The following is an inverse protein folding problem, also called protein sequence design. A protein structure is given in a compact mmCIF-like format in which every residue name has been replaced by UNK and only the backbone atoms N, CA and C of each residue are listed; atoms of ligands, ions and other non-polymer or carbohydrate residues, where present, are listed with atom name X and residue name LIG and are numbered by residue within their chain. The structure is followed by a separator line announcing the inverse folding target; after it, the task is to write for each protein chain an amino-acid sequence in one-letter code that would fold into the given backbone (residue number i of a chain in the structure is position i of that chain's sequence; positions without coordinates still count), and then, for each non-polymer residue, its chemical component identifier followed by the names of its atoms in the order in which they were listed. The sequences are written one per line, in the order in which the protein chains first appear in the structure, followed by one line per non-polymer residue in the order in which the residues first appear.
data_IF_873750839320
#
_entry.id   IF_873750839320
#
_cell.length_a   1.000
_cell.length_b   1.000
_cell.length_c   1.000
_cell.angle_alpha   90.00
_cell.angle_beta   90.00
_cell.angle_gamma   90.00
#
_symmetry.space_group_name_H-M   'P 1'
#
loop_
_entity.id
_entity.type
_entity.pdbx_description
1 polymer ?
#
# COMPACT_ATOMS: atom_id res chain seq x y z
N UNK A 1 -17.62 -5.63 -10.62
CA UNK A 1 -18.55 -5.34 -11.12
C UNK A 1 -18.43 -3.55 -12.10
N UNK A 2 -17.58 -3.69 -13.46
CA UNK A 2 -17.61 -1.99 -13.98
C UNK A 2 -18.70 -2.17 -14.43
N UNK A 3 -19.26 -1.15 -14.27
CA UNK A 3 -20.54 -0.55 -14.83
C UNK A 3 -20.44 0.82 -15.52
N UNK A 4 -19.82 1.09 -17.17
CA UNK A 4 -19.58 1.86 -17.60
C UNK A 4 -21.16 2.36 -18.24
N UNK A 5 -21.42 3.64 -17.53
CA UNK A 5 -22.96 3.99 -18.35
C UNK A 5 -22.62 5.40 -19.12
N UNK A 6 -23.01 5.47 -20.43
CA UNK A 6 -22.67 6.51 -20.97
C UNK A 6 -23.44 7.77 -20.96
N UNK A 7 -23.08 8.73 -21.39
CA UNK A 7 -23.67 9.89 -21.90
C UNK A 7 -25.33 10.29 -22.24
N UNK A 8 -26.07 11.31 -21.90
CA UNK A 8 -26.72 12.11 -22.88
C UNK A 8 -26.73 13.61 -22.11
N UNK A 9 -26.41 14.53 -23.15
CA UNK A 9 -26.04 15.94 -23.44
C UNK A 9 -27.39 16.41 -23.54
N UNK A 10 -27.61 17.59 -22.76
CA UNK A 10 -28.69 18.30 -23.38
C UNK A 10 -28.63 19.76 -23.32
N UNK A 11 -28.30 20.35 -24.57
CA UNK A 11 -28.03 21.71 -25.08
C UNK A 11 -28.67 23.11 -24.09
N UNK A 12 -27.52 24.15 -24.24
CA UNK A 12 -27.51 25.45 -23.42
C UNK A 12 -28.58 26.07 -23.84
N UNK A 13 -28.76 27.61 -23.63
CA UNK A 13 -28.50 28.35 -24.21
C UNK A 13 -28.11 29.63 -22.87
N UNK A 14 -27.00 30.04 -22.42
CA UNK A 14 -26.12 30.92 -22.28
C UNK A 14 -24.74 31.14 -22.24
N UNK A 15 -24.57 31.06 -23.08
CA UNK A 15 -23.17 32.71 -23.09
C UNK A 15 -21.62 32.31 -22.60
N UNK A 16 -21.07 31.59 -21.89
CA UNK A 16 -19.75 31.26 -21.27
C UNK A 16 -19.16 29.42 -21.49
N UNK A 17 -17.98 30.22 -21.62
CA UNK A 17 -16.90 29.54 -22.43
C UNK A 17 -17.02 27.42 -22.16
N UNK A 18 -17.06 27.15 -23.21
CA UNK A 18 -16.85 25.42 -23.02
C UNK A 18 -15.05 25.04 -22.69
N UNK A 19 -14.35 24.76 -21.42
CA UNK A 19 -13.31 24.22 -20.79
C UNK A 19 -13.24 22.63 -20.77
N UNK A 20 -12.15 22.10 -21.72
CA UNK A 20 -12.17 20.68 -21.97
C UNK A 20 -12.60 19.35 -21.21
N UNK A 21 -12.67 18.44 -21.06
CA UNK A 21 -13.32 17.53 -20.80
C UNK A 21 -11.81 16.38 -20.83
N UNK A 22 -11.72 16.51 -19.60
CA UNK A 22 -10.33 15.47 -18.77
C UNK A 22 -10.84 14.57 -17.78
N UNK A 23 -11.26 13.39 -19.41
CA UNK A 23 -12.40 12.46 -18.95
C UNK A 23 -11.24 11.56 -17.25
N UNK A 24 -11.48 11.67 -16.26
CA UNK A 24 -10.80 11.22 -15.09
C UNK A 24 -11.48 9.61 -15.21
N UNK A 25 -10.46 8.81 -15.26
CA UNK A 25 -11.26 7.31 -14.64
C UNK A 25 -11.29 7.31 -13.25
N UNK A 26 -12.58 7.91 -12.52
CA UNK A 26 -12.61 7.38 -10.84
C UNK A 26 -12.99 6.27 -11.29
N UNK A 27 -12.03 5.21 -10.02
CA UNK A 27 -12.41 3.90 -9.50
C UNK A 27 -13.18 4.32 -8.34
N UNK A 28 -14.76 4.22 -8.55
CA UNK A 28 -15.61 4.38 -7.90
C UNK A 28 -15.49 3.14 -7.01
N UNK A 29 -14.84 3.32 -5.67
CA UNK A 29 -14.90 2.39 -4.42
C UNK A 29 -16.18 2.66 -4.03
N UNK A 30 -17.09 1.76 -3.07
CA UNK A 30 -18.09 2.05 -2.82
C UNK A 30 -18.17 2.83 -1.59
N UNK A 31 -18.82 4.04 -1.86
CA UNK A 31 -18.70 4.81 -0.68
C UNK A 31 -20.10 4.19 0.69
N UNK A 32 -19.36 3.53 1.86
CA UNK A 32 -20.18 3.54 2.69
C UNK A 32 -20.90 4.75 2.99
N UNK A 33 -22.42 4.55 2.39
CA UNK A 33 -23.49 5.76 3.38
C UNK A 33 -23.54 5.49 4.48
N UNK A 34 -22.60 6.12 5.62
CA UNK A 34 -22.43 6.59 7.62
C UNK A 34 -24.01 7.24 7.18
N UNK A 35 -25.31 6.77 7.57
CA UNK A 35 -26.38 7.57 8.10
C UNK A 35 -26.14 8.79 9.13
N UNK A 36 -26.97 9.84 9.11
CA UNK A 36 -26.70 10.69 9.96
C UNK A 36 -27.11 10.46 11.41
N UNK A 37 -26.38 10.20 12.14
CA UNK A 37 -26.64 10.67 13.92
C UNK A 37 -25.57 10.01 14.55
N UNK A 38 -24.27 11.09 14.71
CA UNK A 38 -23.31 10.98 15.76
C UNK A 38 -23.03 12.05 16.69
N UNK A 39 -24.40 12.36 17.18
CA UNK A 39 -24.03 13.13 18.23
C UNK A 39 -23.34 13.23 19.23
N UNK A 40 -22.12 15.04 19.20
CA UNK A 40 -21.74 14.91 20.96
C UNK A 40 -20.81 14.11 21.48
N UNK A 41 -19.32 14.29 21.44
CA UNK A 41 -19.16 14.33 22.82
C UNK A 41 -17.58 13.79 22.67
N UNK A 42 -16.88 15.09 23.16
CA UNK A 42 -15.34 15.11 23.55
C UNK A 42 -13.90 14.53 22.34
N UNK A 43 -13.09 15.95 22.57
CA UNK A 43 -12.23 16.08 21.98
C UNK A 43 -11.19 14.62 22.14
N UNK A 44 -11.10 13.77 20.96
CA UNK A 44 -10.23 12.55 21.22
C UNK A 44 -8.79 12.94 20.17
N UNK A 45 -7.66 13.23 20.97
CA UNK A 45 -5.93 13.06 21.02
C UNK A 45 -5.84 11.32 20.15
N UNK A 46 -6.94 10.31 20.30
CA UNK A 46 -5.84 9.31 20.33
C UNK A 46 -6.62 8.24 18.91
N UNK A 47 -7.24 9.00 18.08
CA UNK A 47 -7.78 8.89 17.20
C UNK A 47 -6.76 9.01 15.74
N UNK A 48 -5.91 9.79 15.60
CA UNK A 48 -5.03 10.47 14.42
C UNK A 48 -3.55 9.13 15.03
N UNK A 49 -3.13 8.12 16.02
CA UNK A 49 -2.11 7.60 15.82
C UNK A 49 -2.56 5.77 15.42
N UNK A 50 -4.03 5.54 15.36
CA UNK A 50 -5.11 4.71 14.42
C UNK A 50 -4.40 4.58 13.24
N UNK A 51 -4.92 5.61 12.70
CA UNK A 51 -4.94 5.50 10.73
C UNK A 51 -3.31 5.44 10.84
N UNK A 52 -2.38 6.57 11.39
CA UNK A 52 -0.68 6.31 11.10
C UNK A 52 -0.61 4.80 11.23
N UNK A 53 -0.93 4.28 12.15
CA UNK A 53 -0.66 2.96 12.78
C UNK A 53 -1.10 1.86 11.33
N UNK A 54 -2.37 1.98 11.08
CA UNK A 54 -2.63 1.17 9.98
C UNK A 54 -2.23 1.42 8.51
N UNK A 55 -1.54 2.36 8.27
CA UNK A 55 -1.17 3.33 7.14
C UNK A 55 0.51 2.18 7.10
N UNK A 56 0.95 1.79 8.01
CA UNK A 56 2.70 1.83 8.23
C UNK A 56 2.04 -0.17 7.99
N UNK A 57 1.57 -0.39 9.34
CA UNK A 57 1.28 -1.79 9.17
C UNK A 57 0.94 -2.45 8.04
N UNK A 58 -0.15 -1.53 7.08
CA UNK A 58 -0.70 -1.77 5.59
C UNK A 58 0.86 -2.32 4.64
N UNK A 59 1.41 -1.19 4.47
CA UNK A 59 3.22 -1.04 4.03
C UNK A 59 3.44 -2.14 4.07
N UNK A 60 3.71 -2.27 5.60
CA UNK A 60 4.53 -3.51 5.85
C UNK A 60 4.30 -5.16 5.90
N UNK A 61 2.94 -5.37 6.01
CA UNK A 61 2.04 -6.59 5.61
C UNK A 61 2.28 -6.90 3.96
N UNK A 62 1.97 -6.00 3.65
CA UNK A 62 2.15 -5.87 2.09
C UNK A 62 3.61 -5.98 1.46
N UNK A 63 4.15 -5.65 1.65
CA UNK A 63 5.74 -5.43 1.73
C UNK A 63 6.85 -7.36 1.87
N UNK A 64 6.17 -7.46 3.30
CA UNK A 64 6.50 -9.00 3.61
C UNK A 64 5.93 -10.16 2.78
N UNK A 65 4.44 -9.92 2.10
CA UNK A 65 4.00 -11.16 1.36
C UNK A 65 4.42 -10.82 -0.15
N UNK A 66 4.68 -9.33 -0.95
CA UNK A 66 4.84 -9.63 -2.17
C UNK A 66 6.62 -9.55 -2.12
N UNK A 67 7.62 -9.80 -1.06
CA UNK A 67 9.07 -10.32 -0.93
C UNK A 67 8.76 -11.24 -0.85
N UNK A 68 8.22 -12.02 -0.06
CA UNK A 68 7.80 -13.27 0.11
C UNK A 68 7.72 -14.45 -1.45
N UNK A 69 6.58 -14.14 -1.86
CA UNK A 69 6.21 -13.95 -3.01
C UNK A 69 6.55 -13.78 -4.36
N UNK A 70 7.23 -13.16 -4.41
CA UNK A 70 7.69 -12.44 -5.58
C UNK A 70 9.44 -13.14 -5.81
N UNK A 71 10.12 -13.46 -4.30
CA UNK A 71 11.34 -14.02 -4.80
C UNK A 71 11.16 -15.69 -5.03
N UNK A 72 10.58 -16.15 -3.89
CA UNK A 72 10.09 -17.46 -3.76
C UNK A 72 9.81 -17.48 -5.43
N UNK A 73 8.44 -17.13 -6.44
CA UNK A 73 8.20 -17.56 -7.81
C UNK A 73 9.86 -17.21 -8.91
N UNK A 74 10.13 -16.14 -8.29
CA UNK A 74 11.35 -15.80 -9.47
C UNK A 74 12.53 -17.01 -9.23
N UNK A 75 12.71 -17.10 -7.90
CA UNK A 75 13.60 -18.65 -7.59
C UNK A 75 13.50 -19.71 -8.32
N UNK A 76 12.10 -20.49 -8.38
CA UNK A 76 11.28 -20.46 -8.93
C UNK A 76 11.45 -21.00 -10.17
N UNK A 77 11.07 -19.74 -11.20
CA UNK A 77 11.53 -19.73 -12.84
C UNK A 77 12.47 -20.20 -12.90
N UNK A 78 13.63 -19.41 -12.43
CA UNK A 78 14.98 -19.53 -13.07
C UNK A 78 15.58 -20.93 -12.78
N UNK A 79 14.84 -21.44 -11.43
CA UNK A 79 15.40 -23.20 -11.29
C UNK A 79 14.51 -24.31 -12.01
N UNK A 80 13.53 -23.88 -12.89
CA UNK A 80 13.12 -24.60 -13.94
C UNK A 80 14.19 -24.47 -15.00
N UNK A 81 15.00 -23.67 -15.30
CA UNK A 81 15.41 -23.36 -16.76
C UNK A 81 16.98 -23.95 -16.03
N UNK A 82 17.56 -23.71 -15.02
CA UNK A 82 19.10 -23.73 -14.80
C UNK A 82 18.96 -24.36 -13.10
N UNK A 83 19.34 -25.57 -13.08
CA UNK A 83 19.13 -26.79 -12.20
C UNK A 83 20.59 -26.03 -10.70
N UNK A 84 20.84 -24.84 -11.56
CA UNK A 84 22.10 -24.46 -10.31
C UNK A 84 21.70 -23.69 -9.20
N UNK A 85 22.05 -23.85 -7.74
CA UNK A 85 22.18 -23.11 -7.01
C UNK A 85 22.45 -21.74 -7.38
N UNK A 86 23.73 -21.65 -7.35
CA UNK A 86 23.65 -20.17 -7.98
C UNK A 86 23.13 -19.01 -8.32
N UNK A 87 22.56 -19.65 -10.11
CA UNK A 87 22.07 -18.92 -10.78
C UNK A 87 20.70 -18.22 -9.64
N UNK A 88 20.05 -19.46 -9.34
CA UNK A 88 19.31 -19.25 -8.46
C UNK A 88 18.99 -18.15 -7.66
N UNK A 89 20.08 -18.29 -6.69
CA UNK A 89 20.39 -17.48 -5.42
C UNK A 89 20.88 -16.22 -6.02
N UNK A 90 21.47 -15.77 -7.13
CA UNK A 90 21.64 -14.74 -7.69
C UNK A 90 20.76 -13.79 -8.04
N UNK A 91 19.33 -14.61 -8.99
CA UNK A 91 18.38 -14.16 -9.23
C UNK A 91 17.08 -13.41 -8.37
N UNK A 92 17.45 -14.76 -7.27
CA UNK A 92 16.43 -14.24 -6.11
C UNK A 92 17.47 -12.99 -5.56
N UNK A 93 18.22 -13.03 -5.12
CA UNK A 93 19.21 -12.03 -4.70
C UNK A 93 18.59 -10.65 -5.18
N UNK A 94 18.84 -10.40 -6.49
CA UNK A 94 18.57 -9.65 -7.62
C UNK A 94 17.40 -8.96 -7.56
N UNK A 95 16.19 -10.18 -7.51
CA UNK A 95 14.44 -9.78 -7.28
C UNK A 95 14.94 -9.28 -6.28
N UNK A 96 15.36 -9.52 -5.02
CA UNK A 96 15.14 -8.54 -3.66
C UNK A 96 15.40 -7.52 -3.54
N UNK A 97 16.59 -6.75 -4.19
CA UNK A 97 17.53 -5.70 -4.53
C UNK A 97 16.07 -4.95 -5.14
N UNK A 98 15.68 -5.29 -6.67
CA UNK A 98 14.99 -4.78 -7.57
C UNK A 98 13.89 -4.49 -7.19
N UNK A 99 12.95 -5.50 -6.40
CA UNK A 99 12.16 -5.37 -5.68
C UNK A 99 11.89 -4.59 -4.55
N UNK A 100 12.24 -4.77 -3.57
CA UNK A 100 13.22 -3.48 -2.39
C UNK A 100 12.96 -2.25 -3.11
N UNK A 101 13.60 -2.06 -3.90
CA UNK A 101 13.31 -0.58 -4.37
C UNK A 101 12.32 0.22 -5.10
N UNK A 102 12.06 -1.16 -5.81
CA UNK A 102 10.58 -0.90 -6.88
C UNK A 102 9.55 -0.60 -5.63
N UNK A 103 9.39 -1.50 -4.59
CA UNK A 103 8.16 -1.60 -3.57
C UNK A 103 8.40 0.06 -2.55
N UNK A 104 9.66 0.19 -2.67
CA UNK A 104 10.03 1.96 -2.17
C UNK A 104 9.42 3.15 -2.50
N UNK A 105 9.74 2.88 -3.87
CA UNK A 105 9.54 3.85 -5.04
C UNK A 105 7.72 3.66 -4.70
N UNK A 106 7.56 2.72 -5.19
CA UNK A 106 5.45 2.59 -5.10
C UNK A 106 5.46 2.88 -3.83
N UNK A 107 5.23 2.55 -2.76
CA UNK A 107 4.52 3.27 -1.39
C UNK A 107 4.98 4.85 -1.11
N UNK A 108 6.08 5.06 -1.81
CA UNK A 108 6.58 6.76 -1.61
C UNK A 108 5.50 7.45 -2.34
N UNK A 109 5.40 7.02 -3.41
CA UNK A 109 4.84 7.54 -4.69
C UNK A 109 3.05 7.46 -4.08
N UNK A 110 2.96 6.36 -3.87
CA UNK A 110 1.45 6.34 -3.13
C UNK A 110 1.02 7.02 -1.79
N UNK A 111 2.15 7.32 -1.12
CA UNK A 111 1.64 8.15 0.10
C UNK A 111 1.67 9.66 -0.07
N UNK A 112 3.19 10.00 -1.25
CA UNK A 112 2.60 11.71 -1.57
C UNK A 112 1.68 11.61 -2.07
N UNK A 113 1.00 11.20 -3.37
CA UNK A 113 -0.15 11.11 -3.41
C UNK A 113 -1.75 11.74 -2.61
N UNK A 114 -1.52 10.97 -1.88
CA UNK A 114 -2.72 10.72 -0.14
C UNK A 114 -2.45 12.46 0.16
N UNK A 115 -1.00 12.97 0.55
CA UNK A 115 -0.67 14.00 0.92
C UNK A 115 -1.62 15.22 0.35
N UNK A 116 -0.86 14.91 -1.16
CA UNK A 116 -1.51 16.07 -2.61
C UNK A 116 -2.90 16.13 -2.00
N UNK A 117 -3.57 15.10 -2.52
CA UNK A 117 -4.91 14.85 -2.04
C UNK A 117 -5.95 15.54 -0.79
N UNK A 118 -4.83 15.21 -0.06
CA UNK A 118 -5.86 15.51 1.44
C UNK A 118 -5.41 17.10 1.63
N UNK A 119 -4.04 17.54 0.93
CA UNK A 119 -3.58 19.29 1.00
C UNK A 119 -4.30 19.93 -0.19
N UNK A 120 -4.70 19.34 -0.84
CA UNK A 120 -5.82 19.75 -2.14
C UNK A 120 -7.14 20.13 -1.28
N UNK A 121 -7.81 19.15 -0.52
CA UNK A 121 -9.05 19.16 -0.10
C UNK A 121 -8.89 20.48 1.66
N UNK A 122 -7.70 19.94 1.76
CA UNK A 122 -7.63 21.30 2.87
C UNK A 122 -7.69 22.73 2.27
N UNK A 123 -7.40 23.13 1.21
CA UNK A 123 -6.77 24.10 0.87
C UNK A 123 -8.35 24.42 0.14
N UNK A 124 -9.48 23.78 -0.29
CA UNK A 124 -10.38 24.21 -0.54
C UNK A 124 -11.38 24.05 0.24
N UNK A 125 -11.76 23.25 1.15
CA UNK A 125 -12.61 23.45 2.38
C UNK A 125 -11.96 25.27 3.07
N UNK A 126 -10.48 25.33 2.97
CA UNK A 126 -10.25 26.90 3.54
C UNK A 126 -10.65 27.70 2.76
N UNK A 127 -11.10 27.75 1.42
CA UNK A 127 -11.43 28.97 0.33
C UNK A 127 -13.50 28.59 0.61
N UNK A 128 -13.98 27.94 0.98
CA UNK A 128 -15.03 28.02 1.36
C UNK A 128 -15.73 28.66 2.67
N UNK A 129 -14.58 28.26 3.85
CA UNK A 129 -15.15 28.84 5.20
C UNK A 129 -14.39 30.54 5.03
N UNK A 130 -15.02 31.09 6.07
CA UNK A 130 -14.64 33.07 6.11
C UNK A 130 -14.44 32.38 8.03
N UNK A 131 -13.06 32.61 8.19
CA UNK A 131 -13.26 32.54 9.25
C UNK A 131 -11.40 32.22 10.03
N UNK A 132 -10.84 32.69 10.38
CA UNK A 132 -9.54 32.73 11.34
C UNK A 132 -9.07 32.09 12.15
N UNK A 133 -10.11 30.83 12.74
CA UNK A 133 -9.96 29.73 13.42
C UNK A 133 -9.29 28.38 12.35
N UNK A 134 -9.50 28.20 11.28
CA UNK A 134 -9.23 27.82 10.69
C UNK A 134 -7.96 27.40 10.35
N UNK A 135 -6.94 28.51 10.04
CA UNK A 135 -5.96 28.45 9.50
C UNK A 135 -5.12 27.52 10.80
N UNK A 136 -5.43 27.82 12.16
CA UNK A 136 -4.92 26.99 13.30
C UNK A 136 -5.35 25.60 13.04
N UNK A 137 -6.48 25.09 12.60
CA UNK A 137 -6.47 23.66 12.20
C UNK A 137 -6.04 23.11 11.26
N UNK A 138 -5.88 23.80 9.90
CA UNK A 138 -5.13 23.29 8.98
C UNK A 138 -3.35 23.28 9.49
N UNK A 139 -3.00 24.17 10.35
CA UNK A 139 -1.83 23.83 10.51
C UNK A 139 -1.61 22.50 11.34
N UNK A 140 -2.98 22.21 12.19
CA UNK A 140 -2.62 21.09 12.78
C UNK A 140 -2.74 20.01 12.16
N UNK A 141 -4.10 19.63 11.16
CA UNK A 141 -4.01 18.85 10.04
C UNK A 141 -3.03 18.51 9.12
N UNK A 142 -2.05 19.97 9.39
CA UNK A 142 -0.88 19.88 8.26
C UNK A 142 0.39 18.75 9.16
N UNK A 143 0.33 18.73 10.52
CA UNK A 143 0.91 18.14 11.14
C UNK A 143 0.74 16.49 11.19
N UNK A 144 -0.46 16.18 10.89
CA UNK A 144 -1.08 14.67 11.12
C UNK A 144 -0.98 14.16 9.65
N UNK A 145 -0.96 14.70 8.82
CA UNK A 145 -0.54 14.07 7.27
C UNK A 145 0.40 12.89 7.63
N UNK A 146 0.17 11.57 6.50
CA UNK A 146 1.02 10.61 6.86
C UNK A 146 2.73 11.09 6.29
N UNK A 147 3.48 10.30 7.15
CA UNK A 147 4.64 10.33 7.18
C UNK A 147 5.40 9.62 5.86
N UNK A 148 5.50 9.85 4.15
CA UNK A 148 5.46 8.71 3.60
C UNK A 148 7.26 8.12 3.62
N UNK A 149 8.08 8.32 4.15
CA UNK A 149 9.29 7.55 4.37
C UNK A 149 8.78 6.76 5.41
N UNK A 150 7.67 6.69 6.62
CA UNK A 150 8.44 5.29 7.54
C UNK A 150 7.54 4.52 6.66
N UNK A 151 6.20 4.64 6.18
CA UNK A 151 5.69 3.80 5.64
C UNK A 151 6.23 3.00 4.84
N UNK A 152 7.04 3.65 3.15
CA UNK A 152 8.09 3.48 2.56
C UNK A 152 9.24 2.69 3.08
N UNK A 153 9.60 3.06 4.12
CA UNK A 153 11.30 2.42 4.65
C UNK A 153 10.71 0.64 5.40
N UNK A 154 9.18 1.03 6.50
CA UNK A 154 8.37 0.11 6.84
C UNK A 154 8.63 -1.24 5.69
N UNK A 155 7.46 -0.46 4.84
CA UNK A 155 7.51 -1.91 3.79
C UNK A 155 8.81 -2.09 2.79
N UNK A 156 10.12 -1.26 2.47
CA UNK A 156 10.83 -2.32 1.61
C UNK A 156 12.08 -3.36 2.64
N UNK A 157 12.16 -2.70 4.02
CA UNK A 157 12.24 -4.02 5.14
C UNK A 157 11.77 -4.59 5.14
N UNK A 158 10.30 -4.83 5.45
CA UNK A 158 9.10 -5.89 5.27
C UNK A 158 9.71 -6.96 4.07
N UNK A 159 9.62 -6.26 2.77
CA UNK A 159 10.06 -7.06 1.61
C UNK A 159 11.15 -7.82 1.84
N UNK A 160 11.93 -7.10 2.31
CA UNK A 160 13.29 -7.81 2.18
C UNK A 160 13.43 -8.86 3.23
N UNK A 161 12.93 -8.66 4.11
CA UNK A 161 12.47 -10.09 5.33
C UNK A 161 11.76 -11.11 5.06
N UNK A 162 10.98 -10.97 4.22
CA UNK A 162 9.64 -11.56 3.39
C UNK A 162 10.63 -12.36 2.51
N UNK A 163 11.58 -12.12 1.62
CA UNK A 163 12.23 -12.03 0.26
C UNK A 163 13.46 -12.87 1.12
N UNK A 164 13.80 -12.94 2.13
CA UNK A 164 15.04 -13.87 2.68
C UNK A 164 15.03 -14.63 3.32
N UNK A 165 13.30 -15.34 3.35
CA UNK A 165 12.77 -16.57 3.79
C UNK A 165 13.27 -17.49 2.91
N UNK A 166 12.67 -17.50 1.12
CA UNK A 166 12.88 -18.44 0.26
C UNK A 166 14.77 -18.53 0.02
N UNK A 167 15.18 -16.95 -0.05
CA UNK A 167 16.49 -17.08 -0.53
C UNK A 167 17.40 -18.17 0.58
N UNK A 168 17.05 -17.64 1.66
CA UNK A 168 17.68 -18.82 2.80
C UNK A 168 17.58 -20.61 2.90
N UNK A 169 16.07 -20.27 2.68
CA UNK A 169 15.51 -21.54 2.60
C UNK A 169 16.46 -22.55 0.87
N UNK A 170 16.91 -21.70 0.20
CA UNK A 170 17.47 -22.30 -0.99
C UNK A 170 18.69 -22.27 -1.48
N UNK A 171 19.88 -21.63 -0.12
CA UNK A 171 21.01 -21.37 0.26
C UNK A 171 21.81 -22.79 1.27
N UNK A 172 20.99 -23.54 1.70
CA UNK A 172 21.45 -24.17 2.09
C UNK A 172 21.25 -26.25 2.13
N UNK A 173 21.09 -25.81 0.45
CA UNK A 173 20.34 -27.50 -0.30
C UNK A 173 20.57 -27.84 -1.51
N UNK A 174 21.83 -28.15 -2.22
CA UNK A 174 22.71 -28.40 -2.90
C UNK A 174 21.58 -29.59 -4.05
N UNK A 175 20.91 -30.39 -3.68
CA UNK A 175 19.90 -31.05 -4.48
C UNK A 175 18.98 -30.11 -4.83
N UNK A 176 18.33 -29.96 -6.25
CA UNK A 176 17.70 -29.43 -6.99
C UNK A 176 16.02 -29.57 -6.61
N UNK A 177 15.99 -31.01 -6.73
CA UNK A 177 14.13 -31.69 -6.42
C UNK A 177 14.06 -30.90 -4.93
N UNK A 178 14.82 -30.96 -4.15
CA UNK A 178 14.79 -31.05 -2.07
C UNK A 178 14.91 -29.33 -2.22
N UNK A 179 15.50 -28.73 -3.18
CA UNK A 179 15.72 -27.52 -2.77
C UNK A 179 14.21 -26.70 -3.05
N UNK A 180 13.49 -27.02 -4.27
CA UNK A 180 12.26 -26.45 -4.90
C UNK A 180 11.29 -26.74 -3.70
N UNK A 181 11.77 -28.15 -3.55
CA UNK A 181 9.93 -28.41 -2.33
C UNK A 181 10.62 -27.55 -0.98
N UNK A 182 11.71 -27.28 -0.78
CA UNK A 182 11.92 -26.61 0.87
C UNK A 182 11.62 -25.15 0.55
N UNK A 183 11.87 -24.95 -0.65
CA UNK A 183 11.57 -23.34 -0.72
C UNK A 183 10.08 -22.87 -1.05
N UNK A 184 9.31 -23.74 -1.45
CA UNK A 184 7.29 -23.93 -1.68
C UNK A 184 7.38 -23.98 -0.07
N UNK A 185 7.75 -25.29 0.75
CA UNK A 185 7.26 -25.28 1.80
C UNK A 185 7.75 -24.22 2.98
N UNK A 186 8.89 -23.74 3.30
CA UNK A 186 9.24 -22.84 3.64
C UNK A 186 8.31 -21.55 3.19
N UNK A 187 8.14 -21.10 1.89
CA UNK A 187 7.28 -19.98 1.50
C UNK A 187 5.80 -20.44 1.97
N UNK A 188 5.16 -21.52 2.04
CA UNK A 188 3.71 -21.56 2.65
C UNK A 188 3.30 -21.08 4.26
N UNK A 189 4.56 -21.98 4.99
CA UNK A 189 4.74 -21.66 6.22
C UNK A 189 4.98 -20.07 6.18
N UNK A 190 5.84 -19.34 6.00
CA UNK A 190 6.09 -18.37 6.33
C UNK A 190 4.81 -16.98 5.73
N UNK A 191 3.95 -17.57 4.68
CA UNK A 191 2.53 -17.36 4.43
C UNK A 191 1.47 -17.27 5.57
N UNK A 192 1.57 -18.53 5.97
CA UNK A 192 0.77 -19.03 7.05
C UNK A 192 0.98 -18.22 8.41
N UNK A 193 2.39 -17.63 8.22
CA UNK A 193 2.81 -17.23 9.84
C UNK A 193 2.73 -15.74 9.83
N UNK A 194 2.81 -15.01 8.59
CA UNK A 194 2.80 -13.64 7.90
C UNK A 194 1.23 -13.31 8.20
N UNK A 195 0.25 -14.02 7.86
CA UNK A 195 -1.03 -14.13 7.66
C UNK A 195 -1.46 -14.29 9.32
N UNK A 196 -0.94 -15.45 9.80
CA UNK A 196 -1.33 -15.06 11.20
C UNK A 196 -0.81 -14.06 12.57
N UNK A 197 0.13 -13.24 11.74
CA UNK A 197 0.98 -12.14 12.54
C UNK A 197 0.21 -10.96 12.34
N UNK A 198 -0.47 -10.88 10.38
CA UNK A 198 -1.23 -9.61 10.42
C UNK A 198 -2.52 -9.36 10.91
N UNK A 199 -3.23 -10.85 11.01
CA UNK A 199 -4.18 -11.13 11.81
C UNK A 199 -4.66 -11.06 13.31
N UNK A 200 -3.18 -11.09 13.61
CA UNK A 200 -2.77 -10.27 15.29
C UNK A 200 -2.68 -8.95 15.34
N UNK A 201 -2.00 -8.39 14.93
CA UNK A 201 -1.49 -6.94 14.71
C UNK A 201 -2.74 -6.18 14.36
N UNK A 202 -3.21 -6.35 13.47
CA UNK A 202 -4.38 -5.35 12.89
C UNK A 202 -5.90 -5.57 13.64
N UNK A 203 -5.68 -6.30 14.82
CA UNK A 203 -6.96 -6.26 15.82
C UNK A 203 -6.93 -4.76 16.02
N UNK A 204 -8.23 -4.33 15.24
CA UNK A 204 -8.71 -3.02 16.10
C UNK A 204 -9.52 -3.65 17.22
N UNK A 205 -9.29 -2.12 18.20
CA UNK A 205 -10.11 -2.75 19.57
C UNK A 205 -11.83 -2.89 19.40
N UNK A 206 -12.07 -4.08 19.85
CA UNK A 206 -13.36 -4.28 19.92
C UNK A 206 -14.56 -3.33 20.76
#
# INVERSE_FOLDING_TARGET
MVVVSPKMANATPNGSVPHNHVGAVLLTIPTIKIDGKQTLATEDHTSIDYLQRAQWLRAAILGANDGLVSVASLMMGVGAVKRDAKAMLLAGFAGLVAGACGMAIGEFVAVYTQYEVEVGQMKRDMNMSVGGERDLEMEMERRTLPNPLQATLASALCFSIGALVPLLSAAFIENYRTRIIVVVAMSCLALVVFGWVGAKLGKTPK
#
